data_IF_973113966543
#
_entry.id   IF_973113966543
#
_cell.length_a   1.000
_cell.length_b   1.000
_cell.length_c   1.000
_cell.angle_alpha   90.00
_cell.angle_beta   90.00
_cell.angle_gamma   90.00
#
_symmetry.space_group_name_H-M   'P 1'
#
loop_
_entity.id
_entity.type
_entity.pdbx_description
1 polymer ?
#
# COMPACT_ATOMS: atom_id res chain seq x y z
N UNK A 1 32.86 64.45 37.49
CA UNK A 1 31.86 63.01 38.06
C UNK A 1 31.86 61.75 37.57
N UNK A 2 33.12 60.71 37.95
CA UNK A 2 33.27 59.88 37.63
C UNK A 2 32.38 58.68 38.39
N UNK A 3 32.02 57.39 37.76
CA UNK A 3 31.50 56.39 37.62
C UNK A 3 31.72 55.71 36.17
N UNK A 4 32.90 55.40 35.67
CA UNK A 4 33.13 53.85 34.88
C UNK A 4 32.97 52.86 36.07
N UNK A 5 31.26 51.95 35.73
CA UNK A 5 31.38 50.64 36.59
C UNK A 5 32.18 49.70 36.05
N UNK A 6 33.21 49.46 36.37
CA UNK A 6 34.04 48.13 35.86
C UNK A 6 33.40 47.30 36.53
N UNK A 7 32.44 46.80 35.92
CA UNK A 7 32.30 45.17 36.08
C UNK A 7 33.67 44.26 36.17
N UNK A 8 33.80 43.98 37.44
CA UNK A 8 35.00 43.33 37.70
C UNK A 8 34.29 41.70 37.62
N UNK A 9 35.11 41.30 35.91
CA UNK A 9 34.70 39.96 35.78
C UNK A 9 35.67 39.35 36.22
N UNK A 10 35.02 37.73 37.36
CA UNK A 10 36.21 37.20 37.91
C UNK A 10 36.36 35.97 36.91
N UNK A 11 38.04 35.79 36.61
CA UNK A 11 38.28 35.72 35.51
C UNK A 11 38.10 34.02 35.99
N UNK A 12 37.72 33.08 36.67
CA UNK A 12 37.81 31.80 37.33
C UNK A 12 36.37 31.43 37.06
N UNK A 13 35.24 32.36 36.91
CA UNK A 13 34.07 31.73 36.67
C UNK A 13 33.58 31.75 35.33
N UNK A 14 33.99 32.47 34.64
CA UNK A 14 33.95 32.33 33.09
C UNK A 14 34.21 31.05 32.06
N UNK A 15 35.63 30.38 32.44
CA UNK A 15 35.62 29.49 31.34
C UNK A 15 34.80 28.17 31.94
N UNK A 16 34.07 27.93 32.77
CA UNK A 16 33.11 27.31 33.14
C UNK A 16 32.07 26.89 32.41
N UNK A 17 31.29 28.41 32.33
CA UNK A 17 30.01 28.86 31.56
C UNK A 17 30.10 28.61 30.61
N UNK A 18 31.46 29.31 29.49
CA UNK A 18 31.65 28.83 28.02
C UNK A 18 31.72 27.10 27.51
N UNK A 19 31.82 26.78 29.18
CA UNK A 19 31.93 24.81 28.63
C UNK A 19 30.62 24.33 28.90
N UNK A 20 30.14 24.69 29.47
CA UNK A 20 28.53 24.14 29.49
C UNK A 20 27.37 24.69 28.67
N UNK A 21 27.54 26.01 28.12
CA UNK A 21 27.08 26.26 26.90
C UNK A 21 27.26 25.63 25.44
N UNK A 22 28.83 25.56 25.22
CA UNK A 22 28.87 24.91 24.02
C UNK A 22 28.81 23.16 24.74
N UNK A 23 28.42 22.78 25.44
CA UNK A 23 28.07 21.07 25.92
C UNK A 23 26.39 21.26 25.84
N UNK A 24 25.70 22.15 25.91
CA UNK A 24 24.15 22.56 26.22
C UNK A 24 24.12 22.37 24.49
N UNK A 25 24.35 23.36 23.82
CA UNK A 25 24.48 23.33 21.88
C UNK A 25 25.01 21.98 21.73
N UNK A 26 25.73 21.48 22.02
CA UNK A 26 26.00 20.20 21.57
C UNK A 26 25.16 18.98 21.48
N UNK A 27 24.10 18.93 23.27
CA UNK A 27 23.45 18.10 23.45
C UNK A 27 21.84 18.36 22.68
N UNK A 28 21.72 19.63 22.41
CA UNK A 28 20.63 20.05 21.53
C UNK A 28 20.90 19.83 20.11
N UNK A 29 21.94 19.74 19.70
CA UNK A 29 22.36 18.99 18.27
C UNK A 29 22.28 17.83 17.91
N UNK A 30 22.35 17.14 18.92
CA UNK A 30 22.46 15.62 18.91
C UNK A 30 21.14 15.06 19.48
N UNK A 31 19.87 15.58 19.78
CA UNK A 31 18.95 15.41 20.03
C UNK A 31 18.26 15.50 18.70
N UNK A 32 18.28 16.84 18.21
CA UNK A 32 17.64 17.26 16.97
C UNK A 32 18.15 16.11 16.09
N UNK A 33 19.88 15.89 15.86
CA UNK A 33 20.26 14.59 14.74
C UNK A 33 19.42 13.49 15.02
N UNK A 34 19.64 13.03 16.40
CA UNK A 34 18.85 11.58 16.74
C UNK A 34 17.40 11.72 16.05
N UNK A 35 16.63 13.04 16.20
CA UNK A 35 15.09 12.79 15.93
C UNK A 35 15.23 12.87 15.19
N UNK A 36 16.01 13.47 13.72
CA UNK A 36 15.77 13.31 12.12
C UNK A 36 15.90 12.19 12.03
N UNK A 37 16.56 11.35 12.37
CA UNK A 37 17.48 10.16 12.07
C UNK A 37 16.24 8.98 12.13
N UNK A 38 15.49 9.17 13.21
CA UNK A 38 14.63 8.13 13.56
C UNK A 38 13.16 8.52 12.63
N UNK A 39 13.05 9.73 12.01
CA UNK A 39 11.74 10.26 11.16
C UNK A 39 12.32 9.81 9.72
N UNK A 40 13.25 10.05 9.34
CA UNK A 40 13.97 9.74 8.22
C UNK A 40 13.87 7.94 7.68
N UNK A 41 14.66 7.06 8.91
CA UNK A 41 13.85 5.72 8.51
C UNK A 41 12.87 5.42 8.60
N UNK A 42 11.66 5.63 9.61
CA UNK A 42 10.62 5.52 9.41
C UNK A 42 10.14 5.75 7.95
N UNK A 43 10.27 6.90 7.41
CA UNK A 43 10.19 7.71 6.12
C UNK A 43 10.49 6.91 5.08
N UNK A 44 11.63 6.27 5.40
CA UNK A 44 12.30 5.30 4.49
C UNK A 44 11.68 4.01 4.24
N UNK A 45 11.07 3.11 5.12
CA UNK A 45 10.41 1.79 5.34
C UNK A 45 9.02 2.28 4.58
N UNK A 46 8.42 3.76 5.13
CA UNK A 46 6.84 3.74 4.62
C UNK A 46 6.79 3.92 2.74
N UNK A 47 8.25 4.58 2.63
CA UNK A 47 8.28 4.36 1.35
C UNK A 47 8.47 3.11 0.33
N UNK A 48 9.45 2.55 1.10
CA UNK A 48 9.67 1.07 0.39
C UNK A 48 8.36 -0.01 0.20
N UNK A 49 7.29 0.35 2.10
CA UNK A 49 5.84 -0.32 2.00
C UNK A 49 5.00 -0.15 0.70
N UNK A 50 4.87 1.39 0.60
CA UNK A 50 4.08 2.07 -0.45
C UNK A 50 4.21 1.75 -2.13
N UNK A 51 5.77 1.45 -2.22
CA UNK A 51 6.22 1.08 -3.52
C UNK A 51 5.75 -0.26 -3.60
N UNK A 52 5.74 -1.28 -2.60
CA UNK A 52 5.42 -2.79 -2.58
C UNK A 52 4.56 -2.60 -3.00
N UNK A 53 3.00 -1.98 -2.41
CA UNK A 53 1.92 -2.32 -2.39
C UNK A 53 1.30 -1.99 -3.91
N UNK A 54 1.75 -0.51 -4.47
CA UNK A 54 1.74 0.28 -5.71
C UNK A 54 1.81 -0.81 -6.67
N UNK A 55 3.17 -2.19 -6.77
CA UNK A 55 3.95 -2.99 -7.63
C UNK A 55 2.51 -3.91 -7.40
N UNK A 56 2.63 -4.50 -6.57
CA UNK A 56 1.40 -5.64 -6.01
C UNK A 56 0.26 -5.34 -7.07
N UNK A 57 -0.41 -4.18 -6.78
CA UNK A 57 -1.88 -3.55 -7.46
C UNK A 57 -1.72 -3.81 -8.69
N UNK A 58 -0.60 -3.25 -9.59
CA UNK A 58 -0.17 -3.36 -10.91
C UNK A 58 0.07 -4.53 -10.91
N UNK A 59 0.28 -5.48 -10.74
CA UNK A 59 0.56 -6.87 -10.75
C UNK A 59 -0.73 -7.57 -10.99
N UNK A 60 -1.88 -7.36 -9.99
CA UNK A 60 -2.89 -8.02 -9.30
C UNK A 60 -3.66 -7.34 -10.65
N UNK A 61 -3.70 -6.22 -11.19
CA UNK A 61 -4.18 -5.49 -12.09
C UNK A 61 -4.01 -5.98 -13.48
N UNK A 62 -2.50 -6.37 -13.70
CA UNK A 62 -2.56 -7.18 -14.99
C UNK A 62 -2.19 -8.44 -15.14
N UNK A 63 -2.33 -9.66 -14.19
CA UNK A 63 -3.23 -10.44 -14.05
C UNK A 63 -4.72 -10.64 -14.55
N UNK A 64 -5.51 -9.58 -14.33
CA UNK A 64 -6.84 -9.47 -14.35
C UNK A 64 -7.14 -8.71 -16.06
N UNK A 65 -6.34 -8.15 -15.99
CA UNK A 65 -6.25 -7.83 -17.79
C UNK A 65 -6.05 -8.76 -18.67
N UNK A 66 -4.95 -9.68 -18.23
CA UNK A 66 -4.97 -10.67 -19.31
C UNK A 66 -5.42 -12.01 -19.42
N UNK A 67 -5.80 -12.28 -17.87
CA UNK A 67 -6.38 -13.76 -18.13
C UNK A 67 -8.24 -13.61 -17.95
N UNK A 68 -8.30 -12.56 -17.11
CA UNK A 68 -9.83 -12.10 -16.86
C UNK A 68 -10.68 -13.15 -15.72
N UNK A 69 -11.72 -13.71 -16.61
CA UNK A 69 -12.50 -14.39 -15.91
C UNK A 69 -11.67 -15.75 -16.58
N UNK A 70 -10.85 -16.24 -16.66
CA UNK A 70 -10.04 -17.23 -17.02
C UNK A 70 -9.26 -17.74 -15.26
N UNK A 71 -9.14 -16.57 -14.58
CA UNK A 71 -8.63 -16.66 -13.54
C UNK A 71 -9.30 -17.68 -12.70
N UNK A 72 -11.23 -18.02 -12.65
CA UNK A 72 -11.45 -18.88 -11.96
C UNK A 72 -11.43 -19.98 -12.29
N UNK A 73 -10.70 -20.63 -13.21
CA UNK A 73 -10.99 -21.74 -13.78
C UNK A 73 -9.45 -22.50 -13.94
N UNK A 74 -8.39 -21.23 -13.94
CA UNK A 74 -6.93 -21.55 -13.99
C UNK A 74 -6.62 -22.25 -12.52
N UNK A 75 -5.29 -23.24 -12.35
CA UNK A 75 -4.35 -23.75 -11.26
C UNK A 75 -3.69 -22.39 -10.61
N UNK A 76 -3.69 -22.61 -9.44
CA UNK A 76 -2.64 -21.18 -8.46
C UNK A 76 -1.55 -21.48 -9.02
N UNK A 77 -0.37 -21.78 -9.90
CA UNK A 77 0.49 -21.68 -10.32
C UNK A 77 0.24 -20.67 -11.56
N UNK A 78 -0.74 -20.63 -12.17
CA UNK A 78 -0.79 -19.77 -13.07
C UNK A 78 -0.93 -17.91 -12.16
N UNK A 79 -1.74 -17.95 -11.30
CA UNK A 79 -1.78 -16.66 -10.55
C UNK A 79 -1.37 -16.44 -9.68
N UNK A 80 0.67 -16.84 -9.81
CA UNK A 80 1.50 -16.63 -9.66
C UNK A 80 2.14 -14.88 -9.90
N UNK A 81 2.84 -14.38 -8.82
CA UNK A 81 3.86 -13.11 -8.99
C UNK A 81 4.59 -12.82 -8.52
N UNK A 82 5.69 -12.28 -9.35
CA UNK A 82 7.14 -12.26 -8.12
C UNK A 82 6.92 -10.66 -8.04
N UNK A 83 7.73 -10.41 -6.70
CA UNK A 83 8.06 -9.12 -6.37
C UNK A 83 9.70 -8.84 -6.56
N UNK A 84 9.64 -7.46 -6.74
CA UNK A 84 11.56 -7.24 -6.48
C UNK A 84 11.86 -8.05 -6.22
N UNK A 85 11.62 -8.32 -4.39
CA UNK A 85 12.56 -9.13 -3.86
C UNK A 85 12.97 -10.74 -3.66
N UNK A 86 12.26 -10.87 -5.09
CA UNK A 86 12.50 -12.46 -5.28
C UNK A 86 11.35 -13.43 -5.04
N UNK A 87 10.31 -12.83 -3.97
CA UNK A 87 9.41 -13.86 -3.17
C UNK A 87 8.11 -13.77 -4.23
N UNK A 88 7.73 -14.98 -4.37
CA UNK A 88 6.85 -15.61 -5.44
C UNK A 88 5.20 -15.61 -4.30
N UNK A 89 4.16 -14.33 -5.06
CA UNK A 89 2.85 -14.83 -3.88
C UNK A 89 1.90 -15.27 -4.78
N UNK A 90 1.13 -15.35 -4.20
CA UNK A 90 0.19 -16.61 -4.93
C UNK A 90 -1.25 -15.50 -4.18
N UNK A 91 -1.92 -14.87 -5.50
CA UNK A 91 -3.26 -14.22 -4.68
C UNK A 91 -4.55 -15.07 -4.42
N UNK A 92 -5.29 -15.09 -3.37
CA UNK A 92 -6.10 -15.88 -3.75
C UNK A 92 -7.55 -15.11 -4.38
N UNK A 93 -8.47 -15.63 -5.35
CA UNK A 93 -9.16 -15.22 -6.37
C UNK A 93 -10.65 -15.89 -5.63
N UNK A 94 -11.57 -14.62 -5.08
CA UNK A 94 -12.73 -14.89 -5.48
C UNK A 94 -13.81 -14.45 -6.54
N UNK A 95 -14.25 -15.23 -6.89
CA UNK A 95 -15.00 -15.23 -8.02
C UNK A 95 -16.84 -15.34 -7.60
N UNK A 96 -17.45 -15.06 -7.12
CA UNK A 96 -18.94 -14.97 -6.85
C UNK A 96 -19.64 -15.49 -7.86
N UNK A 97 -20.62 -16.68 -7.71
CA UNK A 97 -21.83 -16.92 -8.42
C UNK A 97 -22.60 -16.01 -8.91
N UNK A 98 -22.56 -15.96 -10.15
CA UNK A 98 -23.26 -14.99 -11.27
C UNK A 98 -24.80 -15.74 -11.43
N UNK A 99 -25.78 -15.17 -11.04
CA UNK A 99 -27.17 -16.24 -11.54
C UNK A 99 -27.45 -16.74 -12.76
N UNK A 100 -27.71 -17.91 -13.13
CA UNK A 100 -27.65 -18.61 -14.40
C UNK A 100 -28.70 -17.94 -15.55
N UNK A 101 -29.73 -17.22 -15.35
CA UNK A 101 -30.32 -16.17 -16.20
C UNK A 101 -30.71 -14.85 -15.58
N UNK A 102 -30.51 -13.40 -16.06
CA UNK A 102 -31.29 -12.16 -15.77
C UNK A 102 -32.71 -12.19 -16.70
N UNK A 103 -33.71 -11.77 -16.44
CA UNK A 103 -34.66 -11.73 -17.75
C UNK A 103 -34.98 -10.29 -17.03
N UNK A 104 -34.39 -9.58 -18.28
CA UNK A 104 -34.90 -7.90 -17.91
C UNK A 104 -36.06 -7.84 -19.76
N UNK A 105 -36.95 -6.89 -18.57
CA UNK A 105 -37.83 -6.49 -19.28
C UNK A 105 -37.50 -4.80 -19.44
N UNK A 106 -37.33 -4.33 -20.74
CA UNK A 106 -37.07 -3.66 -21.47
C UNK A 106 -38.40 -2.61 -22.07
N UNK A 107 -39.24 -1.51 -21.23
CA UNK A 107 -40.04 -0.98 -21.80
C UNK A 107 -40.45 0.00 -23.16
N UNK A 108 -40.71 -0.51 -24.13
CA UNK A 108 -40.84 0.64 -24.86
C UNK A 108 -42.16 -0.48 -25.90
N UNK A 109 -41.90 -1.23 -26.24
CA UNK A 109 -43.29 -2.17 -26.88
C UNK A 109 -43.57 -3.52 -25.65
N UNK A 110 -44.96 -3.25 -25.26
CA UNK A 110 -45.63 -4.36 -24.52
C UNK A 110 -45.11 -5.80 -24.42
N UNK A 111 -44.18 -6.01 -23.16
CA UNK A 111 -44.42 -7.45 -23.16
C UNK A 111 -42.95 -7.85 -24.17
N UNK A 112 -41.96 -7.35 -24.45
CA UNK A 112 -40.83 -8.15 -25.07
C UNK A 112 -39.44 -8.22 -23.39
N UNK A 113 -39.81 -9.61 -23.39
CA UNK A 113 -39.08 -10.35 -22.44
C UNK A 113 -37.23 -11.15 -23.20
N UNK A 114 -36.78 -10.11 -22.74
CA UNK A 114 -35.20 -10.55 -23.74
C UNK A 114 -34.64 -11.43 -22.27
N UNK A 115 -34.51 -12.83 -22.63
CA UNK A 115 -33.34 -13.59 -21.81
C UNK A 115 -32.01 -13.16 -21.81
N UNK A 116 -31.26 -12.99 -21.13
CA UNK A 116 -29.73 -13.03 -21.03
C UNK A 116 -29.28 -14.16 -20.53
N UNK A 117 -28.69 -14.19 -21.78
CA UNK A 117 -27.52 -15.58 -21.23
C UNK A 117 -26.36 -15.59 -20.32
N UNK A 118 -25.87 -16.72 -20.00
CA UNK A 118 -25.51 -16.26 -18.60
C UNK A 118 -23.60 -15.70 -18.99
N UNK A 119 -23.37 -16.36 -20.28
CA UNK A 119 -22.03 -15.17 -21.09
C UNK A 119 -21.99 -13.91 -21.44
N UNK A 120 -23.53 -13.04 -21.27
CA UNK A 120 -23.43 -11.51 -21.59
C UNK A 120 -23.63 -11.38 -20.15
N UNK A 121 -23.30 -11.98 -19.40
CA UNK A 121 -23.51 -11.41 -18.14
C UNK A 121 -22.06 -10.67 -17.61
N UNK A 122 -21.73 -9.31 -17.19
CA UNK A 122 -20.51 -9.15 -16.49
C UNK A 122 -20.76 -9.94 -15.17
N UNK A 123 -19.12 -10.96 -14.84
CA UNK A 123 -18.35 -11.54 -13.49
C UNK A 123 -17.77 -10.54 -12.95
N UNK A 124 -17.72 -10.56 -11.55
CA UNK A 124 -16.55 -10.35 -11.28
C UNK A 124 -15.83 -10.71 -10.62
N UNK A 125 -14.32 -10.29 -10.53
CA UNK A 125 -13.40 -11.29 -10.35
C UNK A 125 -12.93 -10.32 -9.32
N UNK A 126 -11.94 -10.93 -7.78
CA UNK A 126 -11.67 -10.99 -7.24
C UNK A 126 -10.14 -10.72 -6.55
N UNK A 127 -9.44 -10.10 -6.72
CA UNK A 127 -7.94 -10.72 -6.22
C UNK A 127 -7.58 -10.51 -4.72
N UNK A 128 -7.17 -10.84 -4.25
CA UNK A 128 -6.44 -10.23 -2.55
C UNK A 128 -5.54 -11.00 -2.40
N UNK A 129 -4.85 -10.03 -1.72
CA UNK A 129 -3.35 -10.73 -0.98
C UNK A 129 -3.10 -10.17 0.71
N UNK A 130 -2.59 -11.19 1.31
CA UNK A 130 -2.13 -10.75 2.85
C UNK A 130 -1.09 -9.77 2.62
N UNK A 131 -1.25 -8.88 3.19
CA UNK A 131 0.21 -7.79 3.75
C UNK A 131 1.29 -8.56 4.34
N UNK A 132 1.46 -9.50 4.67
CA UNK A 132 2.03 -10.24 5.16
C UNK A 132 2.98 -11.10 4.29
N UNK A 133 2.28 -11.56 3.33
CA UNK A 133 2.59 -12.13 2.15
C UNK A 133 3.37 -10.92 0.76
N UNK A 134 3.31 -9.70 1.15
CA UNK A 134 4.15 -8.76 0.95
C UNK A 134 5.59 -8.68 1.51
N UNK A 135 5.71 -8.94 2.42
CA UNK A 135 6.90 -8.32 3.72
C UNK A 135 6.36 -7.35 4.12
N UNK A 136 4.76 -6.90 4.24
CA UNK A 136 4.30 -5.55 4.77
C UNK A 136 4.02 -5.98 6.50
N UNK A 137 4.78 -5.99 7.08
CA UNK A 137 4.46 -6.25 8.37
C UNK A 137 3.99 -7.54 9.40
N UNK A 138 3.65 -7.90 10.61
CA UNK A 138 3.19 -8.59 11.29
C UNK A 138 1.46 -8.99 10.26
N UNK A 139 1.37 -10.30 10.49
CA UNK A 139 -0.20 -10.71 9.57
C UNK A 139 -1.34 -10.47 10.49
N UNK A 140 -1.02 -9.82 11.69
CA UNK A 140 -2.17 -9.64 12.48
C UNK A 140 -2.56 -7.87 12.54
N UNK A 141 -3.76 -7.86 11.70
CA UNK A 141 -4.69 -6.88 11.62
C UNK A 141 -4.38 -6.10 10.51
N UNK A 142 -3.52 -6.08 9.74
CA UNK A 142 -3.59 -5.64 8.29
C UNK A 142 -4.43 -5.63 7.44
N UNK A 143 -4.89 -4.43 6.85
CA UNK A 143 -6.31 -5.09 5.77
C UNK A 143 -5.18 -5.78 4.44
N UNK A 144 -6.27 -7.06 4.24
CA UNK A 144 -5.29 -7.35 2.76
C UNK A 144 -5.82 -6.72 1.75
N UNK A 145 -4.54 -6.64 0.86
CA UNK A 145 -4.64 -5.88 -0.66
C UNK A 145 -5.65 -6.79 -1.68
N UNK A 146 -6.77 -5.84 -1.71
CA UNK A 146 -7.64 -6.16 -2.60
C UNK A 146 -7.94 -5.12 -4.01
N UNK A 147 -7.85 -6.26 -5.06
CA UNK A 147 -7.87 -5.58 -6.22
C UNK A 147 -9.32 -6.49 -6.87
N UNK A 148 -10.25 -5.96 -7.43
CA UNK A 148 -11.47 -6.65 -8.33
C UNK A 148 -11.24 -5.43 -9.23
N UNK A 149 -12.04 -6.63 -10.58
CA UNK A 149 -13.07 -5.95 -11.58
C UNK A 149 -14.28 -6.60 -11.88
N UNK A 150 -15.02 -5.89 -12.18
CA UNK A 150 -16.36 -6.96 -13.39
C UNK A 150 -15.71 -6.85 -15.10
N UNK A 151 -16.15 -7.95 -15.18
CA UNK A 151 -15.47 -8.85 -16.76
C UNK A 151 -16.60 -9.42 -17.66
N UNK A 152 -16.92 -9.07 -18.62
CA UNK A 152 -17.86 -10.03 -19.63
C UNK A 152 -16.62 -10.99 -19.52
N UNK A 153 -17.46 -12.47 -19.86
CA UNK A 153 -16.85 -13.67 -20.17
C UNK A 153 -16.01 -13.67 -21.82
N UNK A 154 -14.78 -13.68 -22.14
CA UNK A 154 -14.68 -13.46 -23.62
C UNK A 154 -15.49 -14.60 -24.52
N UNK A 155 -16.16 -13.82 -25.28
CA UNK A 155 -16.67 -15.05 -26.52
C UNK A 155 -15.18 -15.81 -27.00
N UNK A 156 -15.72 -17.06 -26.99
CA UNK A 156 -14.56 -18.06 -27.36
C UNK A 156 -13.77 -17.52 -28.60
N UNK A 157 -12.20 -17.76 -29.07
CA UNK A 157 -12.18 -18.75 -30.15
C UNK A 157 -12.05 -19.74 -30.49
#
# INVERSE_FOLDING_TARGET
MSRFSERQVRPGLQRGDVLLEALLGVLITALVGAGMAHVASRISVSHRDAKIEALAVERMRDLLQNKGVALCTLPETDRQFTLPDGEVVTPEVDCPEVAASIELTLGEAAGAISTVTPDEIPREVILSVAAADLGLGDAEGQPALVVGTRQLPAEGS
#
